data_IF_857137387078
#
_entry.id   IF_857137387078
#
_cell.length_a   1.000
_cell.length_b   1.000
_cell.length_c   1.000
_cell.angle_alpha   90.00
_cell.angle_beta   90.00
_cell.angle_gamma   90.00
#
_symmetry.space_group_name_H-M   'P 1'
#
loop_
_entity.id
_entity.type
_entity.pdbx_description
1 polymer ?
#
# COMPACT_ATOMS: atom_id res chain seq x y z
N UNK A 1 8.88 -28.72 -36.60
CA UNK A 1 7.50 -29.59 -37.03
C UNK A 1 7.18 -30.22 -35.59
N UNK A 2 5.85 -29.62 -35.09
CA UNK A 2 4.32 -29.99 -34.82
C UNK A 2 4.43 -30.84 -33.36
N UNK A 3 4.23 -30.56 -32.34
CA UNK A 3 2.66 -30.07 -31.73
C UNK A 3 2.50 -30.50 -30.77
N UNK A 4 2.00 -29.74 -29.35
CA UNK A 4 0.85 -29.78 -28.57
C UNK A 4 1.19 -30.98 -27.93
N UNK A 5 1.01 -30.01 -26.56
CA UNK A 5 -0.19 -30.39 -25.01
C UNK A 5 0.03 -29.73 -23.98
N UNK A 6 0.62 -28.65 -23.78
CA UNK A 6 -0.83 -27.93 -23.20
C UNK A 6 -1.48 -29.21 -21.81
N UNK A 7 -0.60 -28.93 -20.47
CA UNK A 7 -1.56 -29.23 -19.77
C UNK A 7 -1.22 -28.21 -18.20
N UNK A 8 -2.34 -27.20 -18.58
CA UNK A 8 -2.50 -26.51 -17.42
C UNK A 8 -3.07 -26.92 -16.28
N UNK A 9 -2.05 -27.20 -15.21
CA UNK A 9 -2.57 -27.51 -14.05
C UNK A 9 -2.71 -25.75 -13.16
N UNK A 10 -4.33 -25.96 -13.63
CA UNK A 10 -4.79 -24.35 -13.09
C UNK A 10 -5.72 -25.23 -11.74
N UNK A 11 -5.16 -25.33 -10.97
CA UNK A 11 -4.91 -26.15 -9.17
C UNK A 11 -4.47 -25.14 -8.12
N UNK A 12 -4.05 -24.31 -7.96
CA UNK A 12 -3.67 -23.74 -6.77
C UNK A 12 -3.37 -22.23 -7.17
N UNK A 13 -4.24 -21.55 -7.21
CA UNK A 13 -4.38 -20.00 -7.47
C UNK A 13 -5.24 -19.47 -6.28
N UNK A 14 -4.75 -20.03 -4.99
CA UNK A 14 -5.01 -19.44 -3.94
C UNK A 14 -3.66 -19.28 -3.28
N UNK A 15 -2.43 -19.54 -3.38
CA UNK A 15 -1.68 -19.45 -2.43
C UNK A 15 -0.16 -19.13 -2.65
N UNK A 16 -0.03 -18.38 -4.62
CA UNK A 16 1.54 -17.75 -4.56
C UNK A 16 1.35 -16.47 -5.64
N UNK A 17 0.69 -15.04 -4.54
CA UNK A 17 0.63 -14.06 -4.91
C UNK A 17 1.76 -14.11 -4.94
N UNK A 18 2.63 -13.85 -5.21
CA UNK A 18 4.27 -13.74 -5.13
C UNK A 18 4.61 -12.40 -4.14
N UNK A 19 5.44 -12.43 -3.31
CA UNK A 19 5.50 -11.14 -2.11
C UNK A 19 6.08 -9.70 -2.84
N UNK A 20 6.32 -9.94 -4.15
CA UNK A 20 7.20 -8.80 -5.08
C UNK A 20 5.51 -8.00 -5.38
N UNK A 21 4.06 -8.70 -5.67
CA UNK A 21 3.10 -7.64 -5.96
C UNK A 21 2.52 -7.49 -4.71
N UNK A 22 2.51 -7.75 -3.41
CA UNK A 22 2.04 -7.55 -2.09
C UNK A 22 3.00 -5.78 -1.66
N UNK A 23 4.22 -6.55 -1.97
CA UNK A 23 5.35 -5.12 -1.83
C UNK A 23 4.80 -3.61 -2.74
N UNK A 24 4.40 -4.57 -4.24
CA UNK A 24 4.20 -3.09 -4.69
C UNK A 24 2.75 -2.27 -4.29
N UNK A 25 1.81 -3.09 -3.77
CA UNK A 25 0.67 -2.57 -3.48
C UNK A 25 0.73 -1.51 -2.09
N UNK A 26 1.47 -2.07 -1.32
CA UNK A 26 2.35 -2.02 0.07
C UNK A 26 3.35 -0.58 0.36
N UNK A 27 3.91 -0.54 -0.81
CA UNK A 27 5.01 0.31 -1.24
C UNK A 27 4.19 2.01 -1.65
N UNK A 28 3.20 1.32 -2.76
CA UNK A 28 2.73 2.44 -3.29
C UNK A 28 1.41 3.00 -2.02
N UNK A 29 0.65 2.71 -1.20
CA UNK A 29 0.04 2.66 -0.04
C UNK A 29 0.51 3.47 0.86
N UNK A 30 1.95 2.78 1.24
CA UNK A 30 2.84 3.96 2.05
C UNK A 30 3.47 5.05 1.24
N UNK A 31 4.07 5.31 0.25
CA UNK A 31 3.87 6.33 -0.74
C UNK A 31 2.91 7.54 -0.82
N UNK A 32 1.75 7.27 -0.87
CA UNK A 32 0.06 8.03 -0.70
C UNK A 32 0.38 8.52 0.34
N UNK A 33 0.89 7.65 1.85
CA UNK A 33 0.69 8.00 2.95
C UNK A 33 1.68 9.28 3.32
N UNK A 34 2.76 8.71 3.31
CA UNK A 34 3.70 10.00 3.25
C UNK A 34 3.56 11.26 2.88
N UNK A 35 2.90 11.04 1.69
CA UNK A 35 2.57 12.07 0.58
C UNK A 35 1.26 13.04 1.05
N UNK A 36 0.13 12.69 1.89
CA UNK A 36 -0.82 12.68 2.30
C UNK A 36 -0.21 13.44 3.48
N UNK A 37 1.00 13.04 4.19
CA UNK A 37 1.42 13.82 5.78
C UNK A 37 1.83 14.57 4.77
N UNK A 38 2.91 14.60 4.15
CA UNK A 38 3.86 16.16 4.05
C UNK A 38 3.13 17.06 3.54
N UNK A 39 1.77 16.81 2.44
CA UNK A 39 0.77 17.53 2.07
C UNK A 39 -0.19 18.39 2.91
N UNK A 40 -0.05 17.94 4.39
CA UNK A 40 -1.12 17.97 5.39
C UNK A 40 -0.26 18.80 6.74
N UNK A 41 0.43 19.70 6.29
CA UNK A 41 1.30 20.68 7.48
C UNK A 41 0.57 20.86 8.19
N UNK A 42 -0.20 21.54 8.86
CA UNK A 42 -1.08 21.77 9.81
C UNK A 42 -2.74 20.87 9.97
N UNK A 43 -2.23 20.03 9.66
CA UNK A 43 -3.63 18.46 9.76
C UNK A 43 -3.56 17.88 11.15
N UNK A 44 -4.68 17.69 11.90
CA UNK A 44 -4.47 16.44 13.06
C UNK A 44 -4.11 15.06 12.33
N UNK A 45 -4.13 13.91 12.89
CA UNK A 45 -3.52 12.54 12.75
C UNK A 45 -5.00 11.96 12.30
N UNK A 46 -6.20 12.45 12.68
CA UNK A 46 -7.58 12.07 12.20
C UNK A 46 -8.15 12.52 10.93
N UNK A 47 -7.51 14.21 10.75
CA UNK A 47 -7.70 14.27 9.12
C UNK A 47 -7.36 13.77 8.27
N UNK A 48 -5.78 13.63 8.22
CA UNK A 48 -4.29 13.01 7.52
C UNK A 48 -4.97 11.27 7.41
N UNK A 49 -5.53 10.51 8.30
CA UNK A 49 -6.24 9.22 8.21
C UNK A 49 -7.48 9.13 7.11
N UNK A 50 -8.05 10.33 7.34
CA UNK A 50 -9.17 10.62 6.38
C UNK A 50 -9.26 10.97 4.69
N UNK A 51 -8.18 11.70 4.68
CA UNK A 51 -7.60 12.00 3.52
C UNK A 51 -6.66 11.05 2.61
N UNK A 52 -6.06 10.26 3.47
CA UNK A 52 -5.70 9.11 2.89
C UNK A 52 -6.51 8.21 2.75
N UNK A 53 -7.54 7.68 3.85
CA UNK A 53 -8.60 6.82 3.19
C UNK A 53 -9.40 7.10 2.02
N UNK A 54 -9.61 8.68 1.93
CA UNK A 54 -10.68 9.00 0.85
C UNK A 54 -9.53 8.97 -0.35
N UNK A 55 -8.39 9.33 -0.72
CA UNK A 55 -7.23 9.18 -1.86
C UNK A 55 -6.92 7.44 -2.03
N UNK A 56 -6.77 6.54 -1.62
CA UNK A 56 -6.54 5.14 -1.59
C UNK A 56 -7.75 4.63 -2.36
N UNK A 57 -8.76 5.04 -1.35
CA UNK A 57 -10.16 4.58 -2.27
C UNK A 57 -10.49 5.15 -3.65
N UNK A 58 -9.88 6.40 -3.66
CA UNK A 58 -10.36 6.78 -5.62
C UNK A 58 -9.06 6.02 -5.95
N UNK A 59 -7.79 6.01 -5.73
CA UNK A 59 -6.77 6.01 -6.64
C UNK A 59 -6.69 4.11 -6.73
N UNK A 60 -7.26 3.53 -5.72
CA UNK A 60 -7.70 1.64 -6.10
C UNK A 60 -8.75 1.18 -6.23
N UNK A 61 -9.52 2.11 -6.92
CA UNK A 61 -10.93 2.29 -6.92
C UNK A 61 -11.72 0.62 -8.19
N UNK A 62 -10.41 0.19 -8.88
CA UNK A 62 -10.38 -0.62 -9.70
C UNK A 62 -10.43 -2.06 -9.26
N UNK A 63 -9.32 -1.88 -7.84
CA UNK A 63 -9.16 -3.48 -7.13
C UNK A 63 -10.68 -4.06 -6.26
N UNK A 64 -11.06 -5.03 -7.01
CA UNK A 64 -12.39 -5.06 -5.74
C UNK A 64 -12.29 -4.70 -4.24
N UNK A 65 -11.35 -5.23 -3.24
CA UNK A 65 -10.28 -5.28 -2.38
C UNK A 65 -10.37 -4.00 -1.11
N UNK A 66 -9.63 -3.56 -2.37
CA UNK A 66 -9.01 -2.14 -2.42
C UNK A 66 -9.89 -1.51 -1.20
N UNK A 67 -11.39 -0.90 -0.89
CA UNK A 67 -11.39 -0.45 0.01
C UNK A 67 -11.24 -0.48 1.38
N UNK A 68 -11.33 -1.89 1.66
CA UNK A 68 -10.83 -2.26 2.75
C UNK A 68 -9.52 -2.93 3.10
N UNK A 69 -8.96 -3.06 2.12
CA UNK A 69 -7.73 -3.03 2.55
C UNK A 69 -7.12 -1.39 2.86
N UNK A 70 -7.56 -0.15 2.27
CA UNK A 70 -7.21 1.31 2.70
C UNK A 70 -7.66 1.50 3.89
N UNK A 71 -8.94 0.95 4.32
CA UNK A 71 -8.93 1.02 5.74
C UNK A 71 -8.32 0.47 6.65
N UNK A 72 -7.98 -0.54 6.30
CA UNK A 72 -6.71 -1.46 7.45
C UNK A 72 -5.59 -0.84 7.43
N UNK A 73 -5.03 -0.77 6.38
CA UNK A 73 -4.06 0.55 6.08
C UNK A 73 -3.91 2.08 7.22
N UNK A 74 -5.27 2.63 7.08
CA UNK A 74 -5.38 3.60 7.62
C UNK A 74 -5.29 3.40 9.42
N UNK A 75 -5.77 1.67 9.99
CA UNK A 75 -5.91 1.46 11.08
C UNK A 75 -4.31 0.95 11.71
N UNK A 76 -3.54 -0.09 10.58
CA UNK A 76 -2.69 -0.09 10.98
C UNK A 76 -1.39 -0.26 10.36
N UNK A 77 -1.07 0.78 9.74
CA UNK A 77 0.32 1.20 8.81
C UNK A 77 -0.09 3.05 8.93
N UNK A 78 -0.78 3.51 9.23
CA UNK A 78 -0.69 4.71 8.71
C UNK A 78 0.29 5.34 10.06
N UNK A 79 -0.06 5.36 11.24
CA UNK A 79 0.68 5.60 12.56
C UNK A 79 1.37 5.10 12.83
N UNK A 80 2.32 4.44 12.01
CA UNK A 80 4.12 4.47 12.16
C UNK A 80 4.73 5.04 11.14
N UNK A 81 4.10 5.34 10.10
CA UNK A 81 4.50 5.66 8.92
C UNK A 81 4.59 7.60 9.81
N UNK A 82 3.39 7.67 10.14
CA UNK A 82 3.29 9.10 10.41
C UNK A 82 4.28 9.49 11.60
N UNK A 83 4.76 8.72 12.76
CA UNK A 83 5.45 8.84 13.37
C UNK A 83 6.59 8.62 13.36
N UNK A 84 7.35 7.91 12.23
CA UNK A 84 8.82 7.94 11.11
C UNK A 84 8.84 9.44 10.17
N UNK A 85 8.12 9.70 10.13
CA UNK A 85 7.73 11.33 9.29
C UNK A 85 8.30 12.64 11.14
N UNK A 86 7.06 12.37 11.77
CA UNK A 86 7.67 13.10 13.33
C UNK A 86 8.90 12.97 13.78
N UNK A 87 9.83 11.81 13.51
CA UNK A 87 10.71 11.58 13.76
C UNK A 87 12.41 12.44 13.32
N UNK A 88 11.56 12.80 12.09
CA UNK A 88 12.27 12.92 10.95
C UNK A 88 13.19 12.62 10.06
N UNK A 89 12.54 11.39 9.96
CA UNK A 89 13.14 10.74 8.73
C UNK A 89 12.84 11.01 7.43
N UNK A 90 13.50 11.32 6.54
CA UNK A 90 13.02 11.86 5.36
C UNK A 90 12.45 11.18 4.87
N UNK A 91 10.96 11.43 3.80
CA UNK A 91 9.85 11.24 3.29
C UNK A 91 10.05 9.98 2.49
N UNK A 92 10.83 10.06 1.44
CA UNK A 92 11.83 9.07 0.65
C UNK A 92 12.36 8.07 1.19
N UNK A 93 12.42 7.85 2.32
CA UNK A 93 13.32 6.79 2.99
C UNK A 93 12.30 5.80 4.17
N UNK A 94 11.46 6.45 4.40
CA UNK A 94 10.14 6.18 5.27
C UNK A 94 9.63 4.76 4.72
N UNK A 95 9.49 4.68 3.60
CA UNK A 95 8.47 3.24 3.12
C UNK A 95 9.69 2.15 2.89
N UNK A 96 10.79 2.41 2.60
CA UNK A 96 11.74 1.71 2.70
C UNK A 96 12.51 0.92 3.92
N UNK A 97 11.95 2.25 4.72
CA UNK A 97 12.83 1.44 6.29
C UNK A 97 11.88 1.07 7.08
N UNK A 98 10.46 1.05 6.88
CA UNK A 98 9.36 0.26 7.17
C UNK A 98 9.16 -1.21 6.92
N UNK A 99 9.79 -1.41 5.53
CA UNK A 99 9.75 -2.77 4.72
C UNK A 99 8.66 -2.73 4.01
N UNK A 100 8.17 -1.58 3.51
CA UNK A 100 6.72 -1.88 2.18
C UNK A 100 7.19 -1.46 1.32
N UNK A 101 8.31 -0.93 1.44
CA UNK A 101 8.73 -0.67 -0.54
C UNK A 101 10.70 -1.87 -0.41
N UNK A 102 10.82 -2.39 -1.02
CA UNK A 102 11.75 -3.18 -1.19
C UNK A 102 12.84 -2.56 -2.42
#
# INVERSE_FOLDING_TARGET
MKSLLLLVAIGFVACLVLPEQRSSLGCQMCELAVKTYVGSADKDVTSIKKDFDTECKKLFHSIPFAPQECEHYVNEKLDPIIKELESGTAPKDVCSKLGECK
#
